data_IF_410473475172
#
_entry.id   IF_410473475172
#
_cell.length_a   1.000
_cell.length_b   1.000
_cell.length_c   1.000
_cell.angle_alpha   90.00
_cell.angle_beta   90.00
_cell.angle_gamma   90.00
#
_symmetry.space_group_name_H-M   'P 1'
#
loop_
_entity.id
_entity.type
_entity.pdbx_description
1 polymer ?
#
# COMPACT_ATOMS: atom_id res chain seq x y z
N UNK A 1 -3.86 -70.35 0.45
CA UNK A 1 -5.00 -69.81 0.35
C UNK A 1 -4.68 -68.56 -0.50
N UNK A 2 -4.56 -68.56 -1.74
CA UNK A 2 -4.87 -67.60 -2.96
C UNK A 2 -6.02 -66.83 -2.73
N UNK A 3 -5.65 -65.43 -2.41
CA UNK A 3 -6.14 -64.50 -2.49
C UNK A 3 -6.69 -64.72 -4.14
N UNK A 4 -7.95 -64.80 -4.49
CA UNK A 4 -8.85 -64.65 -5.45
C UNK A 4 -8.71 -62.73 -5.89
N UNK A 5 -7.65 -62.28 -6.87
CA UNK A 5 -7.42 -61.09 -6.85
C UNK A 5 -8.85 -61.27 -7.75
N UNK A 6 -10.00 -60.68 -7.58
CA UNK A 6 -11.23 -60.18 -8.19
C UNK A 6 -10.57 -59.61 -9.72
N UNK A 7 -10.74 -59.46 -10.95
CA UNK A 7 -9.79 -58.64 -12.05
C UNK A 7 -10.74 -57.43 -11.40
N UNK A 8 -9.80 -56.19 -11.66
CA UNK A 8 -10.27 -54.77 -11.23
C UNK A 8 -11.18 -54.35 -12.35
N UNK A 9 -12.08 -53.98 -12.06
CA UNK A 9 -12.87 -53.14 -13.38
C UNK A 9 -12.04 -51.86 -14.16
N UNK A 10 -12.42 -52.41 -15.63
CA UNK A 10 -11.18 -51.69 -16.27
C UNK A 10 -11.44 -49.99 -15.95
N UNK A 11 -11.99 -49.14 -15.34
CA UNK A 11 -11.90 -47.81 -14.86
C UNK A 11 -11.69 -47.74 -13.33
N UNK A 12 -11.16 -49.09 -12.80
CA UNK A 12 -10.43 -49.02 -11.45
C UNK A 12 -8.94 -48.92 -11.70
N UNK A 13 -8.50 -49.21 -12.92
CA UNK A 13 -7.36 -48.75 -13.18
C UNK A 13 -6.82 -47.54 -13.18
N UNK A 14 -7.95 -46.80 -14.37
CA UNK A 14 -7.72 -45.28 -14.36
C UNK A 14 -7.85 -44.82 -13.00
N UNK A 15 -8.70 -44.65 -11.99
CA UNK A 15 -8.37 -44.29 -10.42
C UNK A 15 -7.49 -44.34 -9.70
N UNK A 16 -6.60 -45.62 -9.65
CA UNK A 16 -5.66 -45.45 -9.24
C UNK A 16 -4.25 -45.03 -10.22
N UNK A 17 -4.19 -44.88 -11.29
CA UNK A 17 -3.36 -44.21 -12.10
C UNK A 17 -3.41 -42.64 -11.78
N UNK A 18 -4.96 -41.52 -11.31
CA UNK A 18 -5.37 -40.51 -11.24
C UNK A 18 -4.49 -40.28 -9.92
N UNK A 19 -4.91 -41.46 -8.54
CA UNK A 19 -4.56 -41.37 -7.26
C UNK A 19 -3.23 -41.53 -7.28
N UNK A 20 -2.23 -42.09 -8.28
CA UNK A 20 -0.89 -42.01 -8.18
C UNK A 20 -0.39 -41.01 -8.76
N UNK A 21 -1.27 -39.76 -9.64
CA UNK A 21 -0.97 -38.73 -9.96
C UNK A 21 -1.32 -37.62 -8.76
N UNK A 22 -1.62 -37.80 -7.96
CA UNK A 22 -2.30 -36.84 -6.41
C UNK A 22 -3.34 -36.85 -7.07
N UNK A 23 -4.42 -36.79 -7.54
CA UNK A 23 -5.69 -36.65 -7.59
C UNK A 23 -6.84 -37.01 -6.59
N UNK A 24 -7.64 -36.20 -6.18
CA UNK A 24 -8.77 -37.01 -5.08
C UNK A 24 -9.87 -37.87 -5.86
N UNK A 25 -9.91 -38.68 -5.60
CA UNK A 25 -10.70 -39.37 -6.70
C UNK A 25 -12.17 -40.09 -6.53
N UNK A 26 -12.57 -39.83 -5.31
CA UNK A 26 -13.46 -40.31 -3.98
C UNK A 26 -15.03 -39.69 -4.97
N UNK A 27 -15.08 -38.48 -5.15
CA UNK A 27 -16.05 -38.07 -6.21
C UNK A 27 -16.29 -38.31 -7.62
N UNK A 28 -14.99 -38.70 -8.16
CA UNK A 28 -14.89 -39.64 -9.41
C UNK A 28 -15.14 -41.33 -8.98
N UNK A 29 -14.87 -41.69 -8.69
CA UNK A 29 -15.15 -42.75 -8.18
C UNK A 29 -17.08 -43.03 -7.54
N UNK A 30 -17.27 -42.50 -6.84
CA UNK A 30 -18.84 -42.13 -6.57
C UNK A 30 -19.60 -41.68 -8.20
N UNK A 31 -19.27 -40.81 -8.97
CA UNK A 31 -20.01 -40.71 -10.43
C UNK A 31 -19.77 -42.03 -10.97
N UNK A 32 -19.03 -42.46 -11.07
CA UNK A 32 -18.66 -44.19 -11.83
C UNK A 32 -19.55 -45.10 -11.51
N UNK A 33 -19.74 -45.59 -10.01
CA UNK A 33 -20.57 -45.73 -9.46
C UNK A 33 -22.41 -46.02 -9.56
N UNK A 34 -22.59 -44.42 -9.71
CA UNK A 34 -23.94 -44.22 -9.91
C UNK A 34 -24.26 -44.40 -11.61
N UNK A 35 -23.32 -44.05 -12.12
CA UNK A 35 -23.74 -43.71 -13.91
C UNK A 35 -23.57 -45.56 -14.71
N UNK A 36 -23.41 -46.44 -14.49
CA UNK A 36 -23.33 -47.57 -14.80
C UNK A 36 -23.32 -48.27 -16.39
N UNK A 37 -24.02 -47.12 -17.09
CA UNK A 37 -24.89 -47.38 -18.04
C UNK A 37 -23.86 -46.32 -19.04
N UNK A 38 -23.62 -45.70 -18.83
CA UNK A 38 -22.61 -43.97 -19.28
C UNK A 38 -20.72 -44.28 -19.16
N UNK A 39 -20.55 -45.63 -18.45
CA UNK A 39 -19.02 -45.17 -17.67
C UNK A 39 -18.40 -45.10 -18.90
N UNK A 40 -18.44 -45.94 -20.03
CA UNK A 40 -17.22 -45.13 -20.82
C UNK A 40 -17.41 -43.49 -21.59
N UNK A 41 -18.25 -42.95 -21.52
CA UNK A 41 -18.32 -41.72 -22.47
C UNK A 41 -18.05 -40.32 -20.66
N UNK A 42 -18.29 -41.31 -19.46
CA UNK A 42 -17.78 -40.19 -18.31
C UNK A 42 -16.41 -40.74 -17.81
N UNK A 43 -15.72 -41.65 -18.22
CA UNK A 43 -14.14 -41.95 -17.96
C UNK A 43 -13.45 -41.15 -18.98
N UNK A 44 -13.95 -40.55 -20.52
CA UNK A 44 -13.12 -40.27 -21.12
C UNK A 44 -13.84 -38.65 -21.25
N UNK A 45 -14.60 -38.31 -20.51
CA UNK A 45 -14.68 -36.52 -19.44
C UNK A 45 -13.37 -36.49 -18.64
N UNK A 46 -14.04 -37.52 -17.87
CA UNK A 46 -12.89 -37.40 -17.00
C UNK A 46 -11.47 -37.08 -17.06
N UNK A 47 -10.89 -38.59 -17.80
CA UNK A 47 -9.88 -37.55 -18.95
C UNK A 47 -9.02 -36.57 -19.27
N UNK A 48 -10.50 -35.80 -19.66
CA UNK A 48 -10.16 -34.59 -20.15
C UNK A 48 -9.78 -33.73 -19.30
N UNK A 49 -10.86 -33.63 -17.83
CA UNK A 49 -10.58 -32.83 -16.93
C UNK A 49 -9.32 -33.10 -16.22
N UNK A 50 -8.75 -34.24 -16.27
CA UNK A 50 -7.30 -34.86 -15.81
C UNK A 50 -6.08 -33.98 -16.69
N UNK A 51 -6.17 -34.17 -18.02
CA UNK A 51 -5.63 -33.85 -18.69
C UNK A 51 -5.50 -31.85 -18.61
N UNK A 52 -6.63 -31.44 -18.84
CA UNK A 52 -6.74 -30.41 -18.38
C UNK A 52 -6.40 -29.43 -17.38
N UNK A 53 -6.32 -30.18 -16.24
CA UNK A 53 -6.25 -30.03 -14.98
C UNK A 53 -4.64 -29.98 -14.57
N UNK A 54 -3.76 -31.19 -15.61
CA UNK A 54 -2.54 -31.16 -15.98
C UNK A 54 -1.55 -30.03 -16.51
N UNK A 55 -2.51 -29.74 -17.49
CA UNK A 55 -1.96 -28.27 -18.15
C UNK A 55 -2.15 -26.84 -17.19
N UNK A 56 -3.20 -26.92 -16.45
CA UNK A 56 -3.48 -25.47 -15.78
C UNK A 56 -2.62 -25.45 -14.49
N UNK A 57 -2.38 -26.70 -13.95
CA UNK A 57 -1.26 -26.69 -13.15
C UNK A 57 -0.16 -26.48 -13.29
N UNK A 58 0.27 -26.55 -14.25
CA UNK A 58 2.05 -26.01 -14.74
C UNK A 58 1.65 -24.67 -15.42
N UNK A 59 0.40 -24.06 -15.94
CA UNK A 59 0.57 -22.70 -16.21
C UNK A 59 0.33 -22.10 -14.90
N UNK A 60 -0.58 -22.63 -13.59
CA UNK A 60 -0.31 -21.87 -12.42
C UNK A 60 0.90 -21.70 -11.66
N UNK A 61 1.75 -23.05 -11.57
CA UNK A 61 2.35 -23.16 -11.06
C UNK A 61 4.21 -22.15 -11.23
N UNK A 62 3.61 -22.03 -12.93
CA UNK A 62 4.55 -20.37 -13.42
C UNK A 62 4.62 -19.29 -13.33
N UNK A 63 3.54 -19.10 -12.23
CA UNK A 63 3.23 -17.61 -11.40
C UNK A 63 4.39 -17.03 -10.73
N UNK A 64 4.39 -15.87 -10.97
CA UNK A 64 5.30 -14.90 -10.34
C UNK A 64 4.82 -15.31 -8.86
N UNK A 65 5.80 -15.51 -7.76
CA UNK A 65 5.73 -15.65 -6.27
C UNK A 65 4.74 -14.20 -5.77
N UNK A 66 4.35 -13.16 -6.42
CA UNK A 66 3.42 -12.28 -5.78
C UNK A 66 1.74 -12.47 -5.88
N UNK A 67 1.95 -13.78 -6.73
CA UNK A 67 0.61 -14.31 -7.05
C UNK A 67 0.53 -15.86 -6.17
N UNK A 68 1.23 -15.76 -5.38
CA UNK A 68 1.37 -17.10 -4.58
C UNK A 68 0.14 -17.66 -3.65
N UNK A 69 -0.67 -16.41 -3.57
CA UNK A 69 -2.04 -16.88 -2.41
C UNK A 69 -3.31 -17.37 -3.34
N UNK A 70 -3.09 -16.98 -4.75
CA UNK A 70 -4.27 -17.38 -5.84
C UNK A 70 -4.03 -18.60 -5.83
N UNK A 71 -2.97 -18.83 -6.93
CA UNK A 71 -2.06 -19.98 -7.05
C UNK A 71 -1.84 -21.37 -5.94
N UNK A 72 -2.16 -21.16 -4.97
CA UNK A 72 -1.97 -22.19 -3.36
C UNK A 72 -3.29 -22.48 -3.65
N UNK A 73 -4.38 -21.70 -3.66
CA UNK A 73 -5.74 -21.63 -3.63
C UNK A 73 -6.41 -22.37 -5.01
N UNK A 74 -6.07 -22.19 -6.30
CA UNK A 74 -6.23 -22.86 -7.57
C UNK A 74 -5.77 -24.31 -7.59
N UNK A 75 -4.86 -24.65 -6.94
CA UNK A 75 -3.83 -25.82 -6.76
C UNK A 75 -4.87 -26.66 -5.86
N UNK A 76 -4.99 -26.29 -4.95
CA UNK A 76 -5.83 -27.17 -3.81
C UNK A 76 -6.79 -27.62 -4.75
N UNK A 77 -7.88 -26.81 -4.83
CA UNK A 77 -8.88 -26.76 -6.02
C UNK A 77 -8.62 -27.83 -7.08
N UNK A 78 -7.66 -27.84 -7.41
CA UNK A 78 -7.65 -28.90 -8.72
C UNK A 78 -6.64 -30.19 -8.62
N UNK A 79 -6.97 -30.54 -7.30
CA UNK A 79 -6.69 -31.83 -6.48
C UNK A 79 -7.67 -32.45 -6.37
N UNK A 80 -9.38 -31.52 -6.70
CA UNK A 80 -10.28 -32.82 -7.11
C UNK A 80 -10.10 -32.28 -9.30
N UNK A 81 -9.74 -33.30 -10.33
CA UNK A 81 -9.77 -32.63 -11.36
C UNK A 81 -11.28 -32.37 -11.96
N UNK A 82 -12.42 -33.25 -11.34
CA UNK A 82 -13.94 -31.97 -11.77
C UNK A 82 -14.19 -30.52 -11.26
N UNK A 83 -13.68 -29.74 -10.74
CA UNK A 83 -13.03 -28.73 -10.72
C UNK A 83 -12.62 -27.88 -12.21
N UNK A 84 -12.18 -28.21 -12.80
CA UNK A 84 -11.23 -27.83 -13.92
C UNK A 84 -11.64 -26.90 -14.83
N UNK A 85 -12.90 -27.03 -14.73
CA UNK A 85 -13.64 -25.59 -15.84
C UNK A 85 -13.82 -24.53 -14.85
N UNK A 86 -14.78 -24.60 -13.37
CA UNK A 86 -14.26 -23.63 -12.03
C UNK A 86 -12.77 -22.60 -11.95
N UNK A 87 -12.34 -23.74 -12.18
CA UNK A 87 -10.44 -23.23 -12.22
C UNK A 87 -10.20 -22.77 -13.06
N UNK A 88 -10.67 -22.66 -14.32
CA UNK A 88 -9.57 -22.37 -15.45
C UNK A 88 -10.76 -20.73 -15.77
N UNK A 89 -12.16 -21.07 -15.47
CA UNK A 89 -13.04 -19.50 -15.74
C UNK A 89 -12.21 -18.35 -14.58
N UNK A 90 -11.85 -18.82 -13.65
CA UNK A 90 -11.21 -18.22 -12.25
C UNK A 90 -10.10 -17.58 -12.97
N UNK A 91 -9.17 -18.73 -13.41
CA UNK A 91 -7.71 -17.91 -13.73
C UNK A 91 -7.77 -17.18 -15.34
N UNK A 92 -9.05 -17.39 -16.04
CA UNK A 92 -9.11 -16.91 -17.29
C UNK A 92 -9.37 -15.01 -17.03
N UNK A 93 -10.14 -14.75 -16.02
CA UNK A 93 -10.79 -13.89 -15.36
C UNK A 93 -9.56 -13.28 -14.71
N UNK A 94 -8.96 -14.19 -13.84
CA UNK A 94 -7.32 -13.12 -13.25
C UNK A 94 -6.26 -12.71 -14.28
N UNK A 95 -5.75 -13.71 -15.44
CA UNK A 95 -5.18 -13.16 -16.29
C UNK A 95 -5.79 -11.78 -16.85
N UNK A 96 -7.26 -12.02 -17.67
CA UNK A 96 -7.86 -10.63 -17.90
C UNK A 96 -7.36 -9.22 -17.43
N UNK A 97 -7.53 -9.83 -16.01
CA UNK A 97 -7.48 -8.73 -15.52
C UNK A 97 -5.71 -8.24 -14.81
N UNK A 98 -4.90 -9.35 -14.95
CA UNK A 98 -3.18 -8.77 -14.15
C UNK A 98 -2.14 -9.31 -14.80
N UNK A 99 -3.08 -10.07 -16.45
CA UNK A 99 -1.98 -10.85 -17.15
C UNK A 99 -2.42 -10.54 -18.25
N UNK A 100 -2.99 -9.08 -19.02
CA UNK A 100 -3.63 -9.49 -20.16
C UNK A 100 -3.18 -10.39 -21.53
N UNK A 101 -1.32 -10.09 -21.53
CA UNK A 101 -0.50 -10.02 -22.30
C UNK A 101 -0.32 -11.96 -22.39
N UNK A 102 -0.86 -12.62 -21.30
CA UNK A 102 -0.71 -14.03 -21.09
C UNK A 102 -1.99 -14.83 -22.03
N UNK A 103 -2.89 -14.08 -22.44
CA UNK A 103 -4.18 -14.34 -23.25
C UNK A 103 -3.65 -14.17 -24.43
N UNK A 104 -3.45 -12.85 -24.86
CA UNK A 104 -2.22 -12.57 -25.95
C UNK A 104 -1.80 -13.67 -26.55
N UNK A 105 -1.10 -13.96 -25.88
CA UNK A 105 0.38 -15.02 -25.93
C UNK A 105 0.17 -16.30 -26.56
N UNK A 106 -0.89 -16.56 -25.28
CA UNK A 106 -1.52 -18.45 -25.56
C UNK A 106 -2.41 -18.04 -26.93
N UNK A 107 -2.87 -17.05 -27.54
CA UNK A 107 -3.73 -17.05 -28.71
C UNK A 107 -3.01 -17.60 -29.78
N UNK A 108 -1.49 -16.64 -29.76
CA UNK A 108 -0.38 -15.96 -30.76
C UNK A 108 0.39 -17.76 -30.97
N UNK A 109 0.21 -18.43 -30.03
CA UNK A 109 0.95 -19.55 -29.78
C UNK A 109 1.32 -20.42 -30.84
N UNK A 110 0.93 -20.56 -31.73
CA UNK A 110 1.14 -21.11 -32.91
C UNK A 110 1.46 -20.51 -33.82
N UNK A 111 1.44 -19.49 -33.87
CA UNK A 111 2.20 -18.68 -34.93
C UNK A 111 3.65 -18.18 -34.71
N UNK A 112 4.09 -18.22 -33.50
CA UNK A 112 5.36 -18.05 -32.64
C UNK A 112 6.15 -19.29 -32.72
N UNK A 113 5.14 -20.87 -32.87
CA UNK A 113 5.84 -21.88 -32.64
C UNK A 113 6.20 -22.48 -34.25
N UNK A 114 5.24 -21.85 -35.07
CA UNK A 114 5.49 -22.14 -36.46
C UNK A 114 6.98 -21.36 -37.31
N UNK A 115 7.38 -19.73 -36.56
CA UNK A 115 8.26 -19.20 -36.89
C UNK A 115 9.44 -19.70 -36.00
N UNK A 116 9.46 -20.14 -35.25
CA UNK A 116 10.97 -21.07 -34.38
C UNK A 116 11.15 -20.23 -33.06
N UNK A 117 10.09 -19.39 -33.08
CA UNK A 117 10.24 -18.12 -32.03
C UNK A 117 9.64 -18.14 -30.49
N UNK A 118 9.55 -19.46 -29.65
CA UNK A 118 8.94 -19.93 -28.46
C UNK A 118 9.46 -19.47 -27.32
N UNK A 119 11.13 -19.95 -27.79
CA UNK A 119 11.70 -19.31 -26.95
C UNK A 119 12.11 -18.13 -26.37
N UNK A 120 11.83 -16.79 -27.85
CA UNK A 120 11.79 -15.90 -27.03
C UNK A 120 10.54 -14.73 -26.34
N UNK A 121 9.18 -15.63 -27.30
CA UNK A 121 7.98 -15.36 -26.44
C UNK A 121 8.15 -15.85 -25.12
N UNK A 122 8.53 -16.52 -24.49
CA UNK A 122 8.76 -17.42 -23.45
C UNK A 122 9.59 -16.23 -22.60
N UNK A 123 10.53 -16.10 -22.90
CA UNK A 123 11.63 -14.66 -22.53
C UNK A 123 10.87 -13.65 -22.60
N UNK A 124 9.65 -12.86 -23.19
CA UNK A 124 8.59 -11.81 -22.94
C UNK A 124 7.86 -11.48 -22.15
N UNK A 125 7.21 -13.06 -21.73
CA UNK A 125 6.43 -13.07 -20.77
C UNK A 125 6.83 -13.11 -19.76
N UNK A 126 7.98 -14.00 -19.52
CA UNK A 126 8.50 -13.63 -17.95
C UNK A 126 8.97 -12.45 -17.59
N UNK A 127 9.73 -11.47 -18.75
CA UNK A 127 9.78 -10.34 -18.10
C UNK A 127 8.53 -9.34 -17.91
N UNK A 128 7.43 -9.64 -18.47
CA UNK A 128 5.76 -8.69 -18.41
C UNK A 128 5.67 -9.60 -17.24
N UNK A 129 5.71 -10.60 -16.85
CA UNK A 129 4.97 -11.16 -15.58
C UNK A 129 5.80 -10.35 -13.68
N UNK A 130 7.06 -10.09 -14.46
CA UNK A 130 7.95 -8.89 -13.48
C UNK A 130 7.39 -8.04 -13.19
N UNK A 131 6.45 -7.00 -13.99
CA UNK A 131 6.44 -5.54 -13.69
C UNK A 131 4.85 -5.37 -13.09
N UNK A 132 4.78 -4.52 -12.37
CA UNK A 132 4.42 -3.85 -11.64
C UNK A 132 2.53 -3.92 -11.92
N UNK A 133 1.46 -4.41 -11.26
CA UNK A 133 0.38 -4.20 -12.38
C UNK A 133 -0.17 -2.93 -12.62
N UNK A 134 0.25 -1.69 -12.34
CA UNK A 134 0.06 -0.68 -12.37
C UNK A 134 0.23 -0.71 -14.10
N UNK A 135 1.44 -1.06 -14.89
CA UNK A 135 1.65 -1.15 -16.30
C UNK A 135 0.95 -2.04 -17.23
N UNK A 136 0.43 -2.70 -16.20
CA UNK A 136 -0.92 -4.03 -17.38
C UNK A 136 -1.76 -3.21 -17.88
N UNK A 137 -2.41 -2.34 -17.51
CA UNK A 137 -3.64 -1.29 -17.64
C UNK A 137 -3.12 -0.72 -19.43
N UNK A 138 -1.62 -0.64 -19.60
CA UNK A 138 -1.02 0.16 -20.81
C UNK A 138 -0.99 -0.86 -22.13
N UNK A 139 -1.60 -2.31 -21.68
CA UNK A 139 -1.30 -3.23 -22.44
C UNK A 139 -1.65 -3.73 -23.56
N UNK A 140 -2.74 -2.44 -23.72
CA UNK A 140 -3.60 -2.82 -25.15
C UNK A 140 -2.90 -2.84 -26.38
N UNK A 141 -1.90 -2.30 -26.60
CA UNK A 141 -0.93 -2.28 -27.92
C UNK A 141 -0.29 -3.23 -27.49
N UNK A 142 -0.13 -4.42 -26.83
CA UNK A 142 0.65 -5.52 -26.78
C UNK A 142 0.14 -6.35 -27.80
N UNK A 143 -1.15 -6.36 -27.67
CA UNK A 143 -1.56 -7.60 -28.30
C UNK A 143 -1.56 -7.62 -29.83
N UNK A 144 -1.28 -6.64 -30.08
CA UNK A 144 -1.55 -6.79 -31.89
C UNK A 144 0.20 -7.01 -32.26
N UNK A 145 0.77 -6.48 -30.95
CA UNK A 145 2.51 -7.10 -31.34
C UNK A 145 2.61 -8.92 -31.35
N UNK A 146 1.65 -9.15 -30.34
CA UNK A 146 1.71 -11.09 -29.85
C UNK A 146 1.36 -11.56 -31.22
N UNK A 147 0.48 -10.73 -31.67
CA UNK A 147 -0.36 -11.53 -33.01
C UNK A 147 0.18 -11.80 -34.17
N UNK A 148 1.51 -11.43 -33.80
CA UNK A 148 2.80 -11.57 -35.53
C UNK A 148 4.07 -11.65 -35.10
N UNK A 149 4.42 -12.77 -34.84
CA UNK A 149 5.99 -13.15 -34.96
C UNK A 149 7.02 -12.35 -35.30
N UNK A 150 6.84 -11.83 -36.62
CA UNK A 150 7.49 -10.90 -37.36
C UNK A 150 7.96 -9.44 -36.51
N UNK A 151 7.12 -9.23 -35.50
CA UNK A 151 7.03 -7.96 -34.92
C UNK A 151 7.95 -7.65 -33.59
N UNK A 152 9.06 -9.28 -33.60
CA UNK A 152 9.57 -9.56 -32.21
C UNK A 152 10.25 -8.60 -31.59
N UNK A 153 11.13 -7.87 -32.11
CA UNK A 153 11.83 -6.37 -31.86
C UNK A 153 10.74 -5.20 -31.58
N UNK A 154 9.56 -4.78 -32.30
CA UNK A 154 9.15 -3.95 -31.67
C UNK A 154 8.09 -4.57 -30.61
N UNK A 155 7.93 -5.81 -30.35
CA UNK A 155 7.39 -6.51 -28.96
C UNK A 155 8.35 -6.19 -27.73
N UNK A 156 9.76 -6.55 -28.03
CA UNK A 156 11.14 -6.31 -27.52
C UNK A 156 11.41 -4.91 -26.91
N UNK A 157 11.34 -3.99 -28.08
CA UNK A 157 11.36 -2.37 -27.48
C UNK A 157 10.07 -2.01 -26.89
N UNK A 158 9.03 -2.28 -26.98
CA UNK A 158 7.80 -2.02 -26.31
C UNK A 158 7.98 -2.37 -24.71
N UNK A 159 8.23 -3.75 -24.51
CA UNK A 159 8.64 -4.86 -22.92
C UNK A 159 9.66 -3.70 -22.18
N UNK A 160 10.85 -3.69 -23.33
CA UNK A 160 12.19 -2.71 -22.94
C UNK A 160 11.69 -0.92 -22.19
N UNK A 161 10.69 -0.63 -22.79
CA UNK A 161 10.10 0.89 -22.60
C UNK A 161 9.43 0.78 -21.28
N UNK A 162 8.52 -0.10 -20.97
CA UNK A 162 7.86 -0.62 -19.29
C UNK A 162 8.88 -0.85 -18.91
N UNK A 163 9.84 -1.62 -18.57
CA UNK A 163 10.77 -1.91 -17.63
C UNK A 163 10.95 -0.71 -17.54
N UNK A 164 12.03 -0.07 -18.22
CA UNK A 164 12.36 1.46 -17.67
C UNK A 164 11.04 2.84 -17.40
N UNK A 165 10.00 2.31 -17.48
CA UNK A 165 9.16 3.01 -16.99
C UNK A 165 8.68 2.77 -15.47
N UNK A 166 9.15 1.58 -15.11
CA UNK A 166 8.79 0.69 -14.13
C UNK A 166 10.14 1.44 -13.34
N UNK A 167 10.97 1.47 -13.24
CA UNK A 167 12.43 1.76 -12.73
C UNK A 167 12.59 2.93 -12.66
N UNK A 168 12.34 3.97 -13.91
CA UNK A 168 12.01 5.86 -13.36
C UNK A 168 11.24 5.67 -12.08
N UNK A 169 9.80 5.20 -11.86
CA UNK A 169 8.92 5.22 -10.81
C UNK A 169 9.40 4.76 -9.94
N UNK A 170 10.28 3.72 -9.97
CA UNK A 170 10.64 3.22 -8.11
C UNK A 170 11.49 3.92 -8.03
N UNK A 171 12.45 4.68 -8.71
CA UNK A 171 13.88 5.52 -8.45
C UNK A 171 13.02 7.23 -7.90
N UNK A 172 12.07 7.23 -8.77
CA UNK A 172 11.22 8.58 -8.47
C UNK A 172 10.31 8.51 -6.59
N UNK A 173 9.87 6.88 -6.20
CA UNK A 173 9.37 6.81 -4.94
C UNK A 173 10.38 6.87 -3.86
N UNK A 174 11.63 6.35 -4.19
CA UNK A 174 12.59 5.93 -3.42
C UNK A 174 12.98 7.54 -3.21
N UNK A 175 13.07 8.45 -3.70
CA UNK A 175 13.34 9.72 -4.05
C UNK A 175 12.59 10.08 -3.03
N UNK A 176 11.31 10.17 -3.10
CA UNK A 176 10.37 10.72 -2.07
C UNK A 176 10.18 10.31 -0.71
N UNK A 177 10.68 8.99 -0.66
CA UNK A 177 10.62 8.14 0.72
C UNK A 177 12.44 8.92 1.61
N UNK A 178 12.89 9.09 0.67
CA UNK A 178 14.30 9.81 1.26
C UNK A 178 13.89 11.09 1.46
N UNK A 179 13.11 11.74 0.84
CA UNK A 179 12.79 13.19 1.73
C UNK A 179 11.73 13.08 2.57
N UNK A 180 11.02 12.19 3.06
CA UNK A 180 10.19 11.78 4.26
C UNK A 180 11.19 11.31 5.20
N UNK A 181 12.22 10.72 5.18
CA UNK A 181 13.01 10.25 6.00
C UNK A 181 13.86 11.45 6.50
N UNK A 182 14.07 12.45 5.78
CA UNK A 182 15.02 13.83 5.95
C UNK A 182 13.94 14.77 6.99
N UNK A 183 12.77 14.71 7.36
CA UNK A 183 11.59 15.66 7.63
C UNK A 183 11.13 14.75 8.87
N UNK A 184 12.22 13.34 9.11
CA UNK A 184 11.94 12.37 10.26
C UNK A 184 11.12 11.46 10.22
N UNK A 185 10.33 10.97 8.78
CA UNK A 185 9.01 10.59 8.53
C UNK A 185 9.58 8.97 8.23
N UNK A 186 9.74 7.90 9.02
CA UNK A 186 10.34 6.81 8.57
C UNK A 186 9.20 5.88 7.58
N UNK A 187 9.31 5.79 5.98
CA UNK A 187 8.75 5.48 4.87
C UNK A 187 8.95 4.42 4.29
N UNK A 188 10.24 3.67 4.84
CA UNK A 188 10.68 2.21 4.43
C UNK A 188 9.77 0.95 3.60
N UNK A 189 8.61 1.11 4.78
CA UNK A 189 7.50 -0.12 4.80
C UNK A 189 7.13 0.08 3.63
N UNK A 190 6.92 1.59 3.03
CA UNK A 190 6.11 1.51 1.76
C UNK A 190 6.67 1.01 0.65
N UNK A 191 8.38 1.07 0.60
CA UNK A 191 8.99 -0.28 -0.52
C UNK A 191 8.94 -1.44 -0.89
N UNK A 192 7.84 -1.98 0.41
CA UNK A 192 7.51 -3.63 0.20
C UNK A 192 5.76 -3.92 -0.63
N UNK A 193 5.70 -2.50 -1.06
CA UNK A 193 4.05 -2.86 -1.33
C UNK A 193 4.32 -2.54 -3.35
N UNK A 194 3.04 -3.00 -3.84
CA UNK A 194 3.57 -2.00 -5.32
C UNK A 194 3.03 -1.35 -5.45
N UNK A 195 3.92 -0.78 -6.42
CA UNK A 195 3.88 0.79 -6.85
C UNK A 195 2.88 1.51 -7.08
N UNK A 196 1.51 1.34 -7.25
CA UNK A 196 0.66 1.94 -6.79
C UNK A 196 -0.39 2.22 -5.78
N UNK A 197 0.31 1.32 -4.61
CA UNK A 197 -0.43 1.62 -3.45
C UNK A 197 0.98 2.06 -2.35
N UNK A 198 2.21 2.11 -2.85
CA UNK A 198 3.35 3.19 -2.56
C UNK A 198 3.22 4.52 -2.91
N UNK A 199 2.79 4.75 -4.04
CA UNK A 199 2.40 5.95 -4.35
C UNK A 199 1.61 6.42 -3.35
N UNK A 200 0.33 6.21 -3.35
CA UNK A 200 -0.83 6.03 -2.41
C UNK A 200 -0.42 6.67 -0.82
N UNK A 201 0.64 5.74 -0.43
CA UNK A 201 1.02 5.58 1.02
C UNK A 201 1.69 7.16 0.99
N UNK A 202 2.80 7.30 0.31
CA UNK A 202 3.76 8.41 0.42
C UNK A 202 3.05 9.65 0.00
N UNK A 203 1.98 9.96 -0.76
CA UNK A 203 0.70 10.98 -0.73
C UNK A 203 0.25 11.25 0.29
N UNK A 204 -0.19 10.11 1.40
CA UNK A 204 -0.82 10.59 2.55
C UNK A 204 0.37 10.97 3.84
N UNK A 205 1.24 10.31 3.84
CA UNK A 205 2.49 10.51 4.34
C UNK A 205 3.05 12.02 3.72
N UNK A 206 3.19 12.32 2.80
CA UNK A 206 3.58 14.38 2.38
C UNK A 206 2.45 14.86 2.78
N UNK A 207 1.31 14.66 2.99
CA UNK A 207 0.46 15.91 3.52
C UNK A 207 0.39 15.78 5.32
N UNK A 208 0.65 14.32 5.28
CA UNK A 208 1.12 14.03 6.72
C UNK A 208 2.20 15.27 7.15
N UNK A 209 2.98 14.97 6.66
CA UNK A 209 4.27 15.90 7.01
C UNK A 209 3.92 17.34 6.82
N UNK A 210 3.52 17.89 5.70
CA UNK A 210 3.04 19.19 5.33
C UNK A 210 2.12 19.90 6.87
N UNK A 211 1.32 19.19 7.49
CA UNK A 211 0.60 19.29 8.87
C UNK A 211 1.38 19.76 9.48
N UNK A 212 2.28 18.79 9.95
CA UNK A 212 3.18 18.84 10.93
C UNK A 212 4.22 20.21 10.51
N UNK A 213 4.61 20.72 9.64
CA UNK A 213 5.47 21.53 9.44
C UNK A 213 4.95 22.68 9.41
N UNK A 214 3.78 22.97 9.22
CA UNK A 214 2.94 23.93 9.55
C UNK A 214 2.53 24.05 10.96
N UNK A 215 1.76 23.00 11.55
CA UNK A 215 2.31 23.20 13.04
C UNK A 215 3.53 23.78 13.64
N UNK A 216 4.55 23.16 13.49
CA UNK A 216 6.32 23.85 14.22
C UNK A 216 6.08 24.68 13.24
N UNK A 217 6.04 25.94 12.75
CA UNK A 217 5.87 27.15 11.86
C UNK A 217 4.82 27.75 13.01
N UNK A 218 3.76 27.35 13.06
CA UNK A 218 2.77 28.06 13.96
C UNK A 218 3.28 28.29 15.47
N UNK A 219 3.92 26.90 16.09
CA UNK A 219 4.77 26.81 17.37
C UNK A 219 5.83 27.89 17.54
N UNK A 220 6.61 28.28 16.12
CA UNK A 220 7.11 29.12 16.40
C UNK A 220 6.94 30.36 15.97
N UNK A 221 6.10 30.79 15.86
CA UNK A 221 5.38 31.97 14.99
C UNK A 221 4.34 32.92 15.73
N UNK A 222 3.65 31.68 17.03
CA UNK A 222 2.96 32.63 17.90
C UNK A 222 2.68 31.68 18.68
N UNK A 223 3.36 30.85 19.66
CA UNK A 223 3.92 30.27 21.08
C UNK A 223 5.26 31.10 21.47
N UNK A 224 5.95 30.73 20.38
CA UNK A 224 7.45 30.61 21.25
C UNK A 224 7.69 32.20 21.65
N UNK A 225 7.10 33.21 20.95
CA UNK A 225 7.36 35.06 21.51
C UNK A 225 6.84 34.94 22.37
N UNK A 226 6.01 34.20 22.84
CA UNK A 226 5.24 34.40 24.52
C UNK A 226 5.28 33.67 25.59
N UNK A 227 6.08 32.17 25.35
CA UNK A 227 6.28 31.39 25.95
C UNK A 227 7.27 30.57 25.44
N UNK A 228 8.79 30.87 25.41
CA UNK A 228 9.44 29.54 24.85
C UNK A 228 9.57 28.05 25.69
N UNK A 229 9.42 27.88 26.47
CA UNK A 229 8.90 26.47 27.50
C UNK A 229 8.13 25.93 26.67
N UNK A 230 6.97 26.43 26.41
CA UNK A 230 5.89 25.91 26.11
C UNK A 230 5.77 25.59 24.90
N UNK A 231 6.87 26.34 24.21
CA UNK A 231 7.08 25.92 22.37
C UNK A 231 7.85 24.80 22.85
N UNK A 232 8.76 24.74 23.23
CA UNK A 232 10.07 23.44 23.21
C UNK A 232 9.23 22.06 23.55
N UNK A 233 7.86 22.24 24.65
CA UNK A 233 7.51 21.47 24.84
C UNK A 233 6.09 20.85 23.36
N UNK A 234 5.85 21.83 23.42
CA UNK A 234 5.05 21.62 21.94
C UNK A 234 6.02 20.92 20.74
N UNK A 235 6.75 21.43 20.39
CA UNK A 235 7.57 21.28 19.79
C UNK A 235 8.42 19.43 19.66
N UNK A 236 8.61 19.47 20.86
CA UNK A 236 8.81 18.20 21.50
C UNK A 236 7.90 17.10 21.35
N UNK A 237 6.40 17.61 21.86
CA UNK A 237 5.44 16.55 21.41
C UNK A 237 4.93 16.28 19.84
N UNK A 238 5.05 17.26 19.30
CA UNK A 238 5.16 17.56 17.94
C UNK A 238 6.27 16.19 17.08
N UNK A 239 7.31 16.31 17.88
CA UNK A 239 8.43 14.90 17.48
C UNK A 239 8.04 14.08 17.42
N UNK A 240 7.05 13.85 18.40
CA UNK A 240 6.79 12.38 19.44
C UNK A 240 5.85 11.39 18.83
N UNK A 241 5.10 12.35 17.39
CA UNK A 241 4.03 12.01 17.15
C UNK A 241 3.64 10.75 16.22
N UNK A 242 2.95 9.90 16.75
CA UNK A 242 2.85 8.97 15.51
C UNK A 242 1.99 9.17 14.48
N UNK A 243 2.70 9.47 13.59
CA UNK A 243 2.62 9.73 11.90
C UNK A 243 1.27 8.96 11.47
N UNK A 244 1.36 7.77 11.68
CA UNK A 244 -0.21 6.57 11.29
C UNK A 244 -1.23 6.76 11.53
N UNK A 245 -1.02 8.24 12.99
CA UNK A 245 -2.78 8.60 14.02
C UNK A 245 -2.96 9.93 12.54
N UNK A 246 -3.46 10.42 11.93
CA UNK A 246 -4.07 11.12 11.27
C UNK A 246 -4.70 12.06 12.74
N UNK A 247 -5.40 11.25 13.38
CA UNK A 247 -6.25 11.76 14.45
C UNK A 247 -5.30 12.60 15.33
N UNK A 248 -4.15 11.90 15.97
CA UNK A 248 -3.57 12.75 17.06
C UNK A 248 -2.55 13.98 15.73
N UNK A 249 -2.17 13.59 14.94
CA UNK A 249 -2.03 15.04 14.29
C UNK A 249 -3.11 16.54 13.99
N UNK A 250 -4.30 16.08 13.93
CA UNK A 250 -5.45 16.81 13.47
C UNK A 250 -5.30 17.67 15.31
N UNK A 251 -6.04 16.55 15.97
CA UNK A 251 -5.81 17.25 17.42
C UNK A 251 -4.83 18.09 17.83
N UNK A 252 -3.36 17.51 17.21
CA UNK A 252 -2.43 18.84 18.50
C UNK A 252 -2.55 19.48 17.15
N UNK A 253 -2.46 19.73 16.04
CA UNK A 253 -2.96 20.96 15.44
C UNK A 253 -3.77 22.20 15.94
N UNK A 254 -5.45 21.27 16.09
CA UNK A 254 -6.30 21.99 17.49
C UNK A 254 -5.50 22.58 18.28
N UNK A 255 -5.01 21.97 18.88
CA UNK A 255 -4.22 22.28 20.83
C UNK A 255 -2.93 23.23 20.03
N UNK A 256 -2.42 23.81 18.99
CA UNK A 256 -1.26 24.54 18.97
C UNK A 256 -2.30 26.24 18.39
N UNK A 257 -3.36 25.79 17.75
CA UNK A 257 -4.13 26.64 17.64
C UNK A 257 -4.52 27.78 18.88
N UNK A 258 -5.21 26.35 19.56
CA UNK A 258 -6.20 26.82 21.15
C UNK A 258 -4.87 27.45 22.00
N UNK A 259 -3.73 27.18 22.08
CA UNK A 259 -3.02 27.61 22.66
C UNK A 259 -2.43 29.05 21.93
N UNK A 260 -2.09 29.27 20.63
CA UNK A 260 -1.94 30.32 20.55
C UNK A 260 -2.75 31.39 20.69
N UNK A 261 -4.29 30.94 20.26
CA UNK A 261 -5.10 32.49 20.63
C UNK A 261 -5.07 32.56 22.30
N UNK A 262 -5.02 31.86 23.07
CA UNK A 262 -4.86 31.66 24.30
C UNK A 262 -4.20 32.91 24.76
N UNK A 263 -2.55 32.39 24.34
CA UNK A 263 -1.27 33.59 24.35
C UNK A 263 -1.44 35.08 24.12
N UNK A 264 -2.56 34.94 22.99
CA UNK A 264 -2.86 36.23 22.26
C UNK A 264 -3.55 37.07 23.27
N UNK A 265 -4.90 36.19 23.68
CA UNK A 265 -5.73 37.24 24.36
C UNK A 265 -5.24 37.52 25.66
N UNK A 266 -4.65 36.60 26.20
CA UNK A 266 -3.63 36.90 27.73
C UNK A 266 -2.91 38.35 27.56
N UNK A 267 -1.92 38.08 26.51
CA UNK A 267 -1.38 39.29 25.58
C UNK A 267 -2.00 40.69 26.04
N UNK A 268 -3.03 40.96 24.85
CA UNK A 268 -4.14 41.66 25.32
C UNK A 268 -4.45 42.14 26.52
N UNK A 269 -4.77 41.28 27.28
CA UNK A 269 -5.39 41.70 28.91
C UNK A 269 -3.83 42.53 29.45
N UNK A 270 -2.94 41.32 29.47
CA UNK A 270 -1.89 42.23 30.04
C UNK A 270 -1.64 43.71 29.23
N UNK A 271 -0.98 43.67 28.23
CA UNK A 271 -1.07 45.22 27.62
C UNK A 271 -2.25 45.84 28.50
N UNK A 272 -3.26 45.68 28.16
CA UNK A 272 -4.57 46.23 29.17
C UNK A 272 -4.56 47.07 30.48
N UNK A 273 -3.80 45.76 31.88
CA UNK A 273 -3.64 46.18 32.53
C UNK A 273 -1.91 47.15 32.91
N UNK A 274 -0.93 46.65 32.09
CA UNK A 274 0.10 47.73 31.79
C UNK A 274 -0.09 49.22 31.63
N UNK A 275 -1.02 49.60 30.53
CA UNK A 275 -1.46 50.95 30.37
C UNK A 275 -2.22 51.41 31.66
N UNK A 276 -3.07 50.88 32.23
CA UNK A 276 -3.82 51.20 33.24
C UNK A 276 -2.67 51.58 34.62
N UNK A 277 -1.98 50.45 34.51
CA UNK A 277 -0.53 51.35 35.63
C UNK A 277 -0.06 51.83 35.51
N UNK A 278 0.00 52.19 33.82
CA UNK A 278 1.03 54.00 33.51
C UNK A 278 -0.03 55.35 33.73
N UNK A 279 -1.03 54.89 33.43
CA UNK A 279 -1.94 55.89 33.37
C UNK A 279 -2.23 56.42 35.18
N UNK A 280 -2.10 55.71 35.70
CA UNK A 280 -1.78 55.25 37.51
C UNK A 280 -0.35 56.33 38.08
N UNK A 281 0.11 56.05 36.98
CA UNK A 281 1.81 56.95 37.66
C UNK A 281 2.44 56.07 37.63
N UNK A 282 2.60 54.99 37.47
CA UNK A 282 3.25 53.61 37.39
C UNK A 282 4.54 53.96 36.27
N UNK A 283 6.00 53.73 37.01
CA UNK A 283 6.88 53.84 35.72
C UNK A 283 7.48 52.41 35.76
N UNK A 284 6.79 51.68 34.25
CA UNK A 284 7.45 50.49 34.45
C UNK A 284 9.02 50.34 34.14
N UNK A 285 9.42 49.14 34.66
CA UNK A 285 10.69 48.82 34.57
C UNK A 285 10.91 48.38 32.63
N UNK A 286 12.25 49.33 32.65
CA UNK A 286 12.64 49.72 31.00
C UNK A 286 12.63 48.00 30.40
N UNK A 287 12.55 46.65 30.99
CA UNK A 287 12.80 45.18 30.38
C UNK A 287 11.31 45.12 29.87
N UNK A 288 10.35 45.93 30.25
CA UNK A 288 8.65 45.70 30.17
C UNK A 288 8.50 45.87 28.68
N UNK A 289 9.50 47.04 28.30
CA UNK A 289 9.42 48.07 27.48
C UNK A 289 10.23 47.56 25.72
N UNK A 290 11.03 46.41 26.39
CA UNK A 290 11.96 45.45 25.20
C UNK A 290 10.40 44.65 24.79
N UNK A 291 10.13 44.29 23.54
CA UNK A 291 9.24 43.34 22.68
C UNK A 291 9.66 41.97 23.38
N UNK A 292 8.19 41.13 23.25
CA UNK A 292 8.20 40.17 23.49
C UNK A 292 8.80 39.16 24.61
N UNK A 293 8.45 38.88 25.86
CA UNK A 293 8.67 38.97 27.15
C UNK A 293 7.83 37.64 27.22
N UNK A 294 8.56 36.51 27.92
CA UNK A 294 7.75 35.23 28.65
C UNK A 294 6.42 35.87 29.24
N UNK A 295 5.12 35.28 28.39
CA UNK A 295 3.72 35.60 29.82
C UNK A 295 3.92 35.82 30.86
N UNK A 296 4.52 34.43 31.45
CA UNK A 296 4.47 34.04 32.78
C UNK A 296 5.16 35.18 33.65
N UNK A 297 6.26 35.53 32.69
CA UNK A 297 7.39 36.59 33.94
C UNK A 297 6.81 38.00 33.70
N UNK A 298 5.74 38.57 32.74
CA UNK A 298 5.15 39.89 32.40
C UNK A 298 4.09 39.88 33.43
N UNK A 299 3.04 38.89 33.44
CA UNK A 299 2.30 38.61 34.33
C UNK A 299 2.53 38.39 36.40
N UNK A 300 3.16 38.00 36.27
CA UNK A 300 4.10 38.31 37.93
C UNK A 300 4.65 39.22 37.96
N UNK A 301 5.01 40.67 37.15
CA UNK A 301 5.37 41.46 37.46
C UNK A 301 4.20 42.40 37.23
N UNK A 302 3.10 42.35 36.36
CA UNK A 302 1.87 43.04 36.79
C UNK A 302 1.75 42.99 38.27
N UNK A 303 1.40 41.59 38.76
CA UNK A 303 0.88 41.27 39.68
C UNK A 303 1.66 42.22 41.18
N UNK A 304 3.30 42.15 40.72
CA UNK A 304 3.86 42.63 42.02
C UNK A 304 3.50 44.36 41.83
N UNK A 305 3.05 44.83 40.94
CA UNK A 305 3.41 46.58 40.71
C UNK A 305 1.71 46.31 41.11
N UNK A 306 0.58 45.69 40.64
CA UNK A 306 -0.82 46.27 41.35
C UNK A 306 -0.51 45.74 42.78
N UNK A 307 -0.14 45.08 43.59
CA UNK A 307 0.12 45.15 44.66
C UNK A 307 1.12 46.00 45.49
N UNK A 308 1.93 46.49 44.85
CA UNK A 308 2.37 47.82 45.55
C UNK A 308 1.46 49.15 45.39
N UNK A 309 0.73 49.31 44.19
CA UNK A 309 -0.54 50.30 44.02
C UNK A 309 -1.36 50.15 45.15
N UNK A 310 -2.02 48.92 45.13
CA UNK A 310 -2.90 48.74 46.24
C UNK A 310 -2.06 49.19 47.99
N UNK A 311 -1.06 48.89 48.22
CA UNK A 311 -0.66 49.13 49.29
C UNK A 311 -0.77 50.68 48.99
N UNK A 312 -0.18 51.24 48.43
CA UNK A 312 0.27 53.13 48.15
C UNK A 312 -1.20 53.13 48.50
N UNK A 313 -2.36 53.32 47.54
CA UNK A 313 -3.53 53.67 47.52
C UNK A 313 -4.23 53.56 49.55
N UNK A 314 -3.93 52.25 50.01
CA UNK A 314 -4.26 52.68 50.75
C UNK A 314 -3.20 53.27 52.49
N UNK A 315 -2.03 53.43 51.85
CA UNK A 315 -1.86 54.02 52.57
C UNK A 315 -1.92 55.47 52.44
N UNK A 316 -2.40 56.19 51.40
CA UNK A 316 -2.70 57.65 51.05
C UNK A 316 -4.58 58.14 51.63
N UNK A 317 -5.48 56.78 51.84
CA UNK A 317 -6.26 56.34 52.21
C UNK A 317 -6.75 57.12 54.12
#
# INVERSE_FOLDING_TARGET
MDEKTTPLVWWQERLLQWQEMGYQTERIESKLLNDKQNSSELVLFIERCVNLAEDLRNEISSLNDRYAEFAIAWLDLLDDPLNVELVQEEFDKFNLNNRPWAIDAKASVRNWKNAGKIEELESIISRLDLLDPVFIAKGSLLGELFDNSTLLNELDDAVQRLEESQALRWNNLENMVASLYEKGINAEAVLTKNLGEAYELVGKLEQVAEKVDIAKKEVSASIEPFSRVLAEEMLSRINSLNIDSEEQIRNMMVEVEATARDLDLRHLKVGKRLRTLTISGFILPPEISSQRQDMLYLESVIESLEKRSAQHDELIG
#
